data_IF_638153579236
#
_entry.id   IF_638153579236
#
_cell.length_a   1.000
_cell.length_b   1.000
_cell.length_c   1.000
_cell.angle_alpha   90.00
_cell.angle_beta   90.00
_cell.angle_gamma   90.00
#
_symmetry.space_group_name_H-M   'P 1'
#
loop_
_entity.id
_entity.type
_entity.pdbx_description
1 polymer ?
#
# COMPACT_ATOMS: atom_id res chain seq x y z
N UNK A 1 -9.97 22.57 -17.26
CA UNK A 1 -8.81 21.70 -16.57
C UNK A 1 -9.18 21.81 -15.33
N UNK A 2 -9.62 20.68 -14.82
CA UNK A 2 -9.19 20.21 -13.35
C UNK A 2 -7.70 19.86 -12.68
N UNK A 3 -7.70 20.01 -11.48
CA UNK A 3 -6.42 19.67 -11.16
C UNK A 3 -6.09 18.36 -11.41
N UNK A 4 -6.76 17.50 -11.52
CA UNK A 4 -5.57 16.40 -11.86
C UNK A 4 -5.47 16.15 -13.38
N UNK A 5 -5.99 17.19 -14.36
CA UNK A 5 -5.36 17.09 -15.85
C UNK A 5 -4.04 17.86 -16.00
N UNK A 6 -4.10 19.08 -14.81
CA UNK A 6 -2.87 19.71 -14.78
C UNK A 6 -1.84 18.94 -13.71
N UNK A 7 -1.78 17.87 -13.00
CA UNK A 7 -0.73 17.28 -12.96
C UNK A 7 -0.68 15.78 -13.56
N UNK A 8 -1.75 15.61 -14.25
CA UNK A 8 -1.38 14.33 -15.40
C UNK A 8 -0.34 15.01 -16.48
N UNK A 9 -0.31 16.51 -17.39
CA UNK A 9 0.26 17.37 -17.94
C UNK A 9 2.04 17.68 -17.60
N UNK A 10 1.54 17.65 -16.48
CA UNK A 10 3.12 17.89 -15.68
C UNK A 10 3.83 16.97 -15.63
N UNK A 11 3.47 15.82 -15.10
CA UNK A 11 4.21 14.45 -14.60
C UNK A 11 4.80 14.21 -16.71
N UNK A 12 3.60 14.17 -17.58
CA UNK A 12 4.12 13.94 -18.99
C UNK A 12 5.16 14.40 -19.32
N UNK A 13 5.68 15.69 -18.93
CA UNK A 13 6.67 16.91 -19.19
C UNK A 13 7.69 16.17 -18.56
N UNK A 14 7.91 15.65 -17.41
CA UNK A 14 9.20 14.84 -17.06
C UNK A 14 9.87 14.58 -17.67
N UNK A 15 11.62 15.12 -17.63
CA UNK A 15 12.33 14.05 -18.05
C UNK A 15 12.15 13.03 -17.52
N UNK A 16 13.43 11.97 -18.13
CA UNK A 16 13.29 10.20 -17.27
C UNK A 16 14.25 10.38 -16.15
N UNK A 17 14.52 11.14 -15.52
CA UNK A 17 15.59 11.36 -14.35
C UNK A 17 14.44 11.82 -13.25
N UNK A 18 13.63 13.01 -14.08
CA UNK A 18 12.49 13.66 -13.20
C UNK A 18 11.28 12.46 -12.66
N UNK A 19 11.18 12.10 -13.78
CA UNK A 19 10.54 10.82 -13.96
C UNK A 19 10.64 9.76 -12.58
N UNK A 20 12.07 8.99 -13.09
CA UNK A 20 12.04 8.09 -12.14
C UNK A 20 11.90 8.70 -10.65
N UNK A 21 12.73 10.27 -9.96
CA UNK A 21 12.38 10.31 -9.12
C UNK A 21 11.11 10.43 -8.44
N UNK A 22 10.28 10.80 -9.49
CA UNK A 22 8.48 11.30 -8.90
C UNK A 22 7.67 9.49 -8.51
N UNK A 23 8.45 8.81 -9.65
CA UNK A 23 7.95 7.01 -9.38
C UNK A 23 8.05 6.56 -7.86
N UNK A 24 9.67 7.17 -7.70
CA UNK A 24 10.39 6.38 -6.63
C UNK A 24 9.43 6.91 -5.14
N UNK A 25 9.14 8.19 -5.40
CA UNK A 25 8.45 9.40 -4.09
C UNK A 25 6.75 8.43 -4.42
N UNK A 26 6.32 8.55 -5.30
CA UNK A 26 5.28 8.21 -5.31
C UNK A 26 4.79 6.43 -5.24
N UNK A 27 5.20 5.91 -5.40
CA UNK A 27 5.48 4.53 -4.84
C UNK A 27 5.45 3.99 -3.05
N UNK A 28 6.52 5.38 -2.59
CA UNK A 28 6.79 5.56 -1.32
C UNK A 28 5.23 5.90 -0.30
N UNK A 29 4.95 6.86 -1.19
CA UNK A 29 3.68 7.69 -0.81
C UNK A 29 2.27 7.19 -1.16
N UNK A 30 2.16 5.61 -1.84
CA UNK A 30 1.32 4.80 -1.86
C UNK A 30 1.30 3.57 -0.79
N UNK A 31 2.52 2.81 -0.39
CA UNK A 31 2.95 2.26 0.47
C UNK A 31 2.59 3.10 1.57
N UNK A 32 2.70 4.32 2.24
CA UNK A 32 2.79 4.80 3.21
C UNK A 32 0.80 5.14 3.67
N UNK A 33 0.19 5.16 2.47
CA UNK A 33 -1.27 5.23 2.20
C UNK A 33 -1.93 3.93 2.99
N UNK A 34 -1.24 2.95 1.62
CA UNK A 34 -1.54 1.45 2.26
C UNK A 34 -1.87 0.82 3.95
N UNK A 35 -0.15 1.90 4.17
CA UNK A 35 -0.07 1.14 5.67
C UNK A 35 -0.61 1.66 6.99
N UNK A 36 -1.25 3.05 6.49
CA UNK A 36 -2.02 3.53 7.36
C UNK A 36 -3.19 2.74 6.96
N UNK A 37 -4.18 2.52 6.15
CA UNK A 37 -5.07 1.74 5.55
C UNK A 37 -5.31 0.34 6.81
N UNK A 38 -3.96 -0.16 6.51
CA UNK A 38 -4.01 -1.21 6.96
C UNK A 38 -4.13 -1.27 8.59
N UNK A 39 -3.51 -0.30 9.25
CA UNK A 39 -3.40 0.06 10.55
C UNK A 39 -5.03 0.37 10.95
N UNK A 40 -5.96 1.16 9.97
CA UNK A 40 -7.03 1.54 10.28
C UNK A 40 -8.17 0.29 10.42
N UNK A 41 -8.29 -0.19 9.48
CA UNK A 41 -8.73 -1.64 9.33
C UNK A 41 -8.27 -2.98 10.73
N UNK A 42 -7.00 -2.62 11.18
CA UNK A 42 -6.54 -3.57 12.08
C UNK A 42 -7.40 -3.03 13.14
N UNK A 43 -7.46 -1.97 13.64
CA UNK A 43 -8.37 -1.06 15.05
C UNK A 43 -9.53 -1.24 15.00
N UNK A 44 -9.90 -1.29 13.40
CA UNK A 44 -11.44 -1.31 13.23
C UNK A 44 -11.84 -3.04 13.43
N UNK A 45 -11.30 -3.81 13.44
CA UNK A 45 -11.36 -5.41 13.76
C UNK A 45 -11.59 -5.95 12.07
N UNK A 46 -11.58 -5.41 11.06
CA UNK A 46 -11.68 -5.68 9.65
C UNK A 46 -10.57 -6.74 9.44
N UNK A 47 -9.72 -6.89 9.85
CA UNK A 47 -8.38 -8.05 9.77
C UNK A 47 -8.46 -9.21 11.08
N UNK A 48 -9.78 -9.22 11.46
CA UNK A 48 -9.80 -10.43 12.72
C UNK A 48 -10.35 -11.74 12.39
N UNK A 49 -10.65 -11.86 10.99
CA UNK A 49 -10.91 -12.88 10.25
C UNK A 49 -10.34 -13.87 10.04
N UNK A 50 -8.91 -12.96 9.25
CA UNK A 50 -7.78 -13.31 8.41
C UNK A 50 -7.11 -13.85 9.54
N UNK A 51 -7.00 -12.88 11.11
CA UNK A 51 -5.80 -13.32 11.83
C UNK A 51 -6.16 -14.46 12.61
N UNK A 52 -7.55 -14.60 12.83
CA UNK A 52 -8.26 -16.14 13.30
C UNK A 52 -7.75 -16.70 12.43
N UNK A 53 -8.09 -17.37 11.49
CA UNK A 53 -7.72 -17.91 10.33
C UNK A 53 -6.01 -18.45 10.34
N UNK A 54 -5.42 -17.64 10.47
CA UNK A 54 -3.61 -17.38 10.62
C UNK A 54 -3.41 -18.79 11.12
N UNK A 55 -4.04 -17.83 12.66
CA UNK A 55 -3.44 -18.59 14.37
C UNK A 55 -4.29 -20.17 13.75
N UNK A 56 -5.58 -20.24 13.58
CA UNK A 56 -5.80 -21.79 13.34
C UNK A 56 -5.29 -23.07 12.56
N UNK A 57 -4.75 -22.52 11.25
CA UNK A 57 -3.85 -22.90 10.51
C UNK A 57 -2.19 -22.92 10.98
N UNK A 58 -1.96 -22.48 11.99
CA UNK A 58 -0.61 -22.20 12.69
C UNK A 58 -1.02 -23.26 14.19
N UNK A 59 -1.85 -23.49 14.01
CA UNK A 59 -1.94 -24.59 16.10
C UNK A 59 -2.09 -25.81 15.31
N UNK A 60 -3.10 -26.13 13.46
CA UNK A 60 -2.54 -26.90 13.00
C UNK A 60 -1.38 -27.62 12.51
N UNK A 61 -0.30 -26.90 12.96
CA UNK A 61 1.17 -26.92 12.45
C UNK A 61 0.80 -27.58 10.83
N UNK A 62 0.17 -26.26 10.03
CA UNK A 62 -0.22 -26.18 8.74
C UNK A 62 0.68 -25.19 7.81
N UNK A 63 1.54 -24.49 8.71
CA UNK A 63 2.49 -22.70 8.61
C UNK A 63 3.99 -23.68 8.73
N UNK A 64 4.96 -22.90 8.55
CA UNK A 64 6.07 -22.61 8.68
C UNK A 64 6.22 -22.25 9.96
N UNK A 65 7.46 -22.64 10.40
CA UNK A 65 7.78 -21.65 11.37
C UNK A 65 8.59 -20.09 10.85
N UNK A 66 8.72 -19.12 11.66
CA UNK A 66 9.21 -17.65 11.44
C UNK A 66 11.04 -17.50 11.67
#
# INVERSE_FOLDING_TARGET
MSKLEKLEQAVSALDAEEFASFSAWFEAQQAARFDRRIAEDAKAGHLDGLAGAALGEHRQHRTRPL
#
